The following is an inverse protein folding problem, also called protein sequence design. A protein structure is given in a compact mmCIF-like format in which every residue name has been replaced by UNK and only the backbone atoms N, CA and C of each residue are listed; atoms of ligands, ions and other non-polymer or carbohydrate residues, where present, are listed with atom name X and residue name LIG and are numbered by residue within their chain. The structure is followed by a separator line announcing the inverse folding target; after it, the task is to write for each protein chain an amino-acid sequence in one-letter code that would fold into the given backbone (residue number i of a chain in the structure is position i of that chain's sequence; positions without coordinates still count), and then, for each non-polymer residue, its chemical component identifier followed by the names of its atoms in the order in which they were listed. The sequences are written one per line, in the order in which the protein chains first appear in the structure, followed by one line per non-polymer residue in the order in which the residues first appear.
data_IF_127587754293
#
_entry.id   IF_127587754293
#
_cell.length_a   1.000
_cell.length_b   1.000
_cell.length_c   1.000
_cell.angle_alpha   90.00
_cell.angle_beta   90.00
_cell.angle_gamma   90.00
#
_symmetry.space_group_name_H-M   'P 1'
#
loop_
_entity.id
_entity.type
_entity.pdbx_description
1 polymer ?
#
# COMPACT_ATOMS: atom_id res chain seq x y z
N UNK A 1 30.84 -32.31 2.06
CA UNK A 1 30.07 -31.55 1.32
C UNK A 1 29.02 -30.26 2.21
N UNK A 2 29.33 -29.12 1.68
CA UNK A 2 28.61 -28.17 2.73
C UNK A 2 27.14 -27.98 1.21
N UNK A 3 25.82 -27.64 1.69
CA UNK A 3 24.85 -27.51 1.35
C UNK A 3 24.47 -26.07 1.40
N UNK A 4 24.00 -25.19 0.80
CA UNK A 4 23.55 -23.80 1.18
C UNK A 4 21.94 -23.42 0.40
N UNK A 5 21.56 -22.75 1.10
CA UNK A 5 19.80 -22.24 0.39
C UNK A 5 20.16 -21.05 0.19
N UNK A 6 19.41 -20.77 -0.82
CA UNK A 6 19.10 -19.09 -1.74
C UNK A 6 17.66 -19.19 -1.23
N UNK A 7 17.27 -17.72 -0.93
CA UNK A 7 15.73 -17.66 -0.43
C UNK A 7 15.38 -16.32 -1.50
N UNK A 8 14.48 -16.73 -2.54
CA UNK A 8 13.88 -14.86 -2.87
C UNK A 8 12.73 -14.82 -2.28
N UNK A 9 12.54 -13.76 -1.76
CA UNK A 9 11.03 -13.32 -0.99
C UNK A 9 10.23 -11.96 -2.07
N UNK A 10 10.14 -12.53 -2.97
CA UNK A 10 8.87 -12.23 -3.80
C UNK A 10 7.88 -11.60 -3.20
N UNK A 11 6.74 -10.41 -3.58
CA UNK A 11 5.77 -10.00 -3.14
C UNK A 11 4.51 -10.88 -3.07
N UNK A 12 4.67 -12.33 -4.20
CA UNK A 12 3.74 -12.97 -4.84
C UNK A 12 3.96 -14.66 -4.34
N UNK A 13 5.38 -14.60 -4.47
CA UNK A 13 5.88 -15.74 -4.08
C UNK A 13 7.02 -15.47 -3.47
N UNK A 14 7.52 -16.84 -2.70
CA UNK A 14 9.01 -16.72 -2.21
C UNK A 14 9.67 -17.87 -2.91
N UNK A 15 10.75 -18.17 -3.51
CA UNK A 15 11.56 -19.43 -4.00
C UNK A 15 13.05 -19.16 -3.34
N UNK A 16 12.76 -20.75 -3.57
CA UNK A 16 14.38 -21.76 -2.19
C UNK A 16 15.05 -22.15 -3.49
N UNK A 17 16.50 -21.83 -3.57
CA UNK A 17 17.15 -22.77 -4.29
C UNK A 17 18.17 -23.53 -3.52
N UNK A 18 18.00 -24.46 -3.59
CA UNK A 18 19.58 -25.79 -3.02
C UNK A 18 20.57 -25.70 -3.66
N UNK A 19 21.93 -25.60 -3.07
CA UNK A 19 23.15 -26.10 -3.91
C UNK A 19 24.28 -26.90 -2.78
N UNK A 20 25.08 -27.00 -3.74
CA UNK A 20 26.08 -28.23 -2.99
C UNK A 20 27.45 -27.06 -3.50
N UNK A 21 27.99 -26.69 -2.36
CA UNK A 21 29.35 -26.41 -2.66
C UNK A 21 30.68 -27.10 -2.90
N UNK A 22 31.13 -26.84 -3.75
CA UNK A 22 32.64 -28.05 -4.41
C UNK A 22 33.67 -27.43 -4.74
N UNK A 23 34.41 -26.85 -3.57
CA UNK A 23 35.74 -25.78 -4.03
C UNK A 23 35.34 -24.39 -4.14
N UNK A 24 35.77 -23.66 -5.84
CA UNK A 24 34.93 -22.67 -5.94
C UNK A 24 33.59 -22.55 -6.61
N UNK A 25 32.58 -23.51 -7.13
CA UNK A 25 31.70 -23.83 -7.47
C UNK A 25 30.65 -24.10 -6.61
N UNK A 26 28.75 -23.41 -7.32
CA UNK A 26 27.95 -24.25 -6.51
C UNK A 26 27.46 -24.81 -7.37
N UNK A 27 26.96 -26.04 -7.23
CA UNK A 27 26.23 -27.15 -8.33
C UNK A 27 24.27 -26.67 -7.70
N UNK A 28 24.18 -26.70 -8.68
CA UNK A 28 22.38 -26.45 -8.18
C UNK A 28 21.89 -27.95 -8.26
N UNK A 29 21.04 -28.30 -7.14
CA UNK A 29 20.38 -29.71 -6.75
C UNK A 29 19.22 -29.37 -6.84
N UNK A 30 18.37 -28.46 -6.23
CA UNK A 30 16.79 -28.78 -6.61
C UNK A 30 16.24 -26.82 -5.91
N UNK A 31 15.09 -27.16 -6.49
CA UNK A 31 14.57 -25.64 -5.77
C UNK A 31 12.84 -25.43 -6.00
N UNK A 32 12.16 -25.28 -4.71
CA UNK A 32 10.82 -25.03 -4.61
C UNK A 32 10.34 -23.59 -4.71
N UNK A 33 9.22 -23.25 -4.71
CA UNK A 33 8.33 -21.78 -4.60
C UNK A 33 7.17 -22.12 -3.88
N UNK A 34 6.98 -21.33 -3.23
CA UNK A 34 5.28 -20.93 -2.53
C UNK A 34 4.79 -19.93 -2.50
N UNK A 35 3.48 -19.72 -2.66
CA UNK A 35 3.23 -18.54 -2.02
C UNK A 35 3.69 -17.76 -0.72
N UNK A 36 4.14 -16.10 -1.25
CA UNK A 36 4.45 -15.07 -0.06
C UNK A 36 3.71 -15.13 1.14
N UNK A 37 4.11 -16.04 2.09
CA UNK A 37 2.97 -15.54 3.66
C UNK A 37 3.44 -14.12 4.05
N UNK A 38 1.83 -13.51 4.17
CA UNK A 38 2.33 -12.32 4.59
C UNK A 38 2.74 -11.23 3.64
N UNK A 39 2.99 -9.99 4.29
CA UNK A 39 3.85 -8.92 3.49
C UNK A 39 5.18 -9.36 3.38
N UNK A 40 5.57 -8.92 2.53
CA UNK A 40 7.17 -9.10 1.96
C UNK A 40 8.32 -8.05 2.90
N UNK A 41 8.82 -8.81 3.77
CA UNK A 41 10.17 -8.20 4.84
C UNK A 41 9.51 -8.26 6.15
N UNK A 42 7.93 -8.89 6.58
CA UNK A 42 7.70 -9.43 7.96
C UNK A 42 8.16 -10.90 8.25
N UNK A 43 7.89 -11.02 9.98
CA UNK A 43 8.21 -12.42 10.24
C UNK A 43 6.93 -13.47 9.86
N UNK A 44 5.71 -13.27 9.08
CA UNK A 44 5.43 -14.32 8.39
C UNK A 44 6.09 -14.64 7.54
N UNK A 45 7.03 -13.76 6.89
CA UNK A 45 7.47 -14.54 5.81
C UNK A 45 7.99 -15.79 5.92
N UNK A 46 8.54 -16.27 7.41
CA UNK A 46 9.57 -17.32 7.83
C UNK A 46 8.71 -18.72 7.39
N UNK A 47 7.54 -18.51 7.54
CA UNK A 47 6.44 -19.82 7.11
C UNK A 47 6.65 -20.26 5.96
N UNK A 48 6.58 -19.56 5.24
CA UNK A 48 6.67 -19.87 3.36
C UNK A 48 8.03 -20.15 3.35
N UNK A 49 8.91 -19.52 3.73
CA UNK A 49 10.43 -20.02 3.37
C UNK A 49 10.80 -20.96 4.40
N UNK A 50 10.13 -21.67 5.19
CA UNK A 50 10.43 -23.03 5.91
C UNK A 50 9.64 -23.77 5.07
N UNK A 51 8.13 -24.13 4.99
CA UNK A 51 7.68 -24.73 3.92
C UNK A 51 8.43 -25.23 2.43
N UNK A 52 8.58 -23.93 1.71
CA UNK A 52 9.90 -24.00 0.44
C UNK A 52 11.25 -24.90 0.88
N UNK A 53 11.43 -24.19 2.18
CA UNK A 53 13.16 -25.09 2.13
C UNK A 53 12.75 -26.61 2.62
N UNK A 54 11.78 -27.38 3.20
CA UNK A 54 11.14 -28.36 3.17
C UNK A 54 11.15 -29.46 1.98
N UNK A 55 9.97 -28.46 1.03
CA UNK A 55 9.94 -28.66 -0.32
C UNK A 55 11.42 -29.43 -1.21
N UNK A 56 12.11 -28.41 -1.17
CA UNK A 56 13.77 -28.27 -2.22
C UNK A 56 14.34 -29.37 -1.26
N UNK A 57 14.94 -29.19 -0.11
CA UNK A 57 15.32 -30.30 0.51
C UNK A 57 14.68 -31.52 0.33
N UNK A 58 13.41 -32.07 0.59
CA UNK A 58 12.76 -33.17 0.29
C UNK A 58 12.69 -33.63 -1.08
N UNK A 59 13.34 -32.98 -1.74
CA UNK A 59 12.90 -33.28 -3.69
C UNK A 59 14.64 -33.97 -3.95
N UNK A 60 15.47 -34.08 -2.56
CA UNK A 60 17.42 -34.24 -2.41
C UNK A 60 17.21 -35.41 -2.02
N UNK A 61 15.99 -35.69 -0.95
CA UNK A 61 15.88 -37.01 0.03
C UNK A 61 16.65 -36.64 1.14
N UNK A 62 16.53 -35.03 1.87
CA UNK A 62 17.50 -34.31 2.72
C UNK A 62 16.39 -33.37 3.65
N UNK A 63 16.80 -33.19 4.95
CA UNK A 63 16.53 -32.96 6.25
C UNK A 63 16.96 -30.85 5.59
N UNK A 64 16.06 -30.12 6.37
CA UNK A 64 16.65 -28.74 6.05
C UNK A 64 18.09 -28.82 7.12
N UNK A 65 17.95 -29.48 8.27
CA UNK A 65 19.40 -29.39 9.22
C UNK A 65 20.58 -29.56 8.60
N UNK A 66 20.74 -30.41 7.41
CA UNK A 66 21.81 -30.32 6.53
C UNK A 66 21.83 -29.46 5.95
N UNK A 67 21.63 -28.07 5.68
CA UNK A 67 21.66 -26.67 5.37
C UNK A 67 22.51 -25.91 6.21
N UNK A 68 23.80 -25.89 5.99
CA UNK A 68 24.97 -24.97 6.45
C UNK A 68 24.97 -23.71 6.29
N UNK A 69 24.02 -23.17 5.39
CA UNK A 69 24.23 -21.63 5.37
C UNK A 69 22.25 -21.43 4.54
N UNK A 70 21.44 -20.54 5.47
CA UNK A 70 20.38 -19.99 4.22
C UNK A 70 21.07 -18.29 3.85
N UNK A 71 20.68 -18.04 2.88
CA UNK A 71 21.25 -16.85 2.17
C UNK A 71 19.89 -16.08 1.87
N UNK A 72 19.31 -15.15 2.47
CA UNK A 72 18.03 -14.22 2.08
C UNK A 72 18.50 -13.28 1.40
N UNK A 73 17.63 -12.85 0.32
CA UNK A 73 17.93 -11.56 -0.14
C UNK A 73 16.97 -10.78 0.27
N UNK A 74 17.66 -8.68 0.30
CA UNK A 74 17.01 -7.54 0.98
C UNK A 74 15.54 -7.97 0.64
N UNK A 75 14.64 -7.97 1.70
CA UNK A 75 13.29 -7.99 1.86
C UNK A 75 12.53 -6.77 2.07
N UNK A 76 12.90 -5.85 0.95
CA UNK A 76 12.24 -4.32 1.10
C UNK A 76 10.68 -4.64 0.27
N UNK A 77 10.02 -4.72 1.04
CA UNK A 77 8.28 -4.34 0.78
C UNK A 77 8.64 -3.77 -0.49
N UNK A 78 8.76 -4.02 -1.83
CA UNK A 78 8.54 -3.45 -2.94
C UNK A 78 6.44 -2.58 -2.92
N UNK A 79 6.28 -1.46 -3.31
CA UNK A 79 5.25 -1.32 -2.93
C UNK A 79 5.06 -0.57 -4.62
N UNK A 80 4.70 -1.37 -5.69
CA UNK A 80 4.66 -1.34 -6.84
C UNK A 80 3.09 -2.56 -6.87
N UNK A 81 2.47 -2.14 -8.09
CA UNK A 81 0.88 -2.78 -8.43
C UNK A 81 0.40 -3.63 -7.72
N UNK A 82 1.12 -4.71 -6.44
CA UNK A 82 0.76 -5.57 -5.70
C UNK A 82 0.19 -4.27 -4.28
N UNK A 83 0.72 -3.55 -4.26
CA UNK A 83 0.20 -2.66 -2.90
C UNK A 83 -1.58 -2.61 -2.53
N UNK A 84 -2.02 -3.02 -3.95
CA UNK A 84 -4.01 -2.63 -3.96
C UNK A 84 -4.28 -3.88 -2.59
N UNK A 85 -3.69 -5.20 -2.88
CA UNK A 85 -4.42 -6.62 -2.41
C UNK A 85 -3.45 -6.33 -0.79
N UNK A 86 -2.33 -5.87 -0.61
CA UNK A 86 -1.15 -5.48 0.82
C UNK A 86 -2.02 -4.80 1.69
N UNK A 87 -2.20 -3.58 1.03
CA UNK A 87 -2.44 -2.34 1.68
C UNK A 87 -4.14 -2.92 2.69
N UNK A 88 -4.77 -3.26 2.49
CA UNK A 88 -5.61 -3.44 3.53
C UNK A 88 -5.48 -4.39 4.47
N UNK A 89 -4.18 -5.31 4.46
CA UNK A 89 -3.70 -5.76 5.65
C UNK A 89 -2.53 -4.86 6.42
N UNK A 90 -2.33 -3.98 5.71
CA UNK A 90 -0.24 -3.29 6.29
C UNK A 90 -1.18 -1.96 7.05
N UNK A 91 -1.81 -2.32 8.26
CA UNK A 91 -2.41 -1.34 8.96
C UNK A 91 -1.15 -0.56 9.50
N UNK A 92 -0.45 0.49 8.68
CA UNK A 92 0.42 1.06 9.57
C UNK A 92 -0.61 2.26 9.81
N UNK A 93 -0.35 1.96 10.98
CA UNK A 93 -1.53 2.84 12.70
C UNK A 93 -1.98 3.66 11.56
N UNK A 94 -2.08 4.55 10.95
CA UNK A 94 -2.49 6.01 10.57
C UNK A 94 -2.79 6.26 9.30
N UNK A 95 -1.96 5.94 8.49
CA UNK A 95 -1.62 6.25 6.95
C UNK A 95 -1.65 5.03 6.06
N UNK A 96 -3.07 5.04 5.00
CA UNK A 96 -2.90 4.32 3.78
C UNK A 96 -2.52 5.15 2.93
N UNK A 97 -2.11 4.43 1.92
CA UNK A 97 -1.76 4.75 -0.15
C UNK A 97 -3.18 3.71 -0.74
N UNK A 98 -3.45 4.45 -1.54
CA UNK A 98 -3.81 3.69 -2.67
C UNK A 98 -3.41 3.59 -4.06
N UNK A 99 -3.50 2.59 -4.83
CA UNK A 99 -3.07 2.76 -6.03
C UNK A 99 -3.59 3.64 -7.49
N UNK A 100 -2.58 4.23 -7.64
CA UNK A 100 -3.04 4.49 -9.28
C UNK A 100 -1.85 4.75 -9.75
N UNK A 101 -2.52 5.28 -11.25
CA UNK A 101 -1.71 5.48 -12.28
C UNK A 101 -1.04 6.62 -12.27
N UNK A 102 0.15 6.67 -11.71
CA UNK A 102 1.27 8.11 -11.55
C UNK A 102 1.88 8.87 -12.93
N UNK A 103 1.27 8.05 -13.92
CA UNK A 103 1.59 9.09 -14.97
C UNK A 103 -0.03 9.99 -15.93
N UNK A 104 -0.63 9.52 -15.66
CA UNK A 104 -2.06 10.20 -16.04
C UNK A 104 -2.97 11.49 -15.19
N UNK A 105 -2.00 11.77 -14.19
CA UNK A 105 -2.58 12.87 -13.17
C UNK A 105 -3.34 14.31 -13.63
N UNK A 106 -3.75 14.95 -13.84
CA UNK A 106 -3.73 16.38 -14.08
C UNK A 106 -3.69 17.20 -13.37
N UNK A 107 -3.86 18.86 -13.48
CA UNK A 107 -3.60 19.74 -12.84
C UNK A 107 -2.13 19.39 -12.33
N UNK A 108 -1.82 20.26 -11.01
CA UNK A 108 -0.41 20.46 -10.57
C UNK A 108 -0.77 21.32 -9.20
N UNK A 109 -0.16 20.48 -8.76
CA UNK A 109 0.59 21.21 -6.83
C UNK A 109 -0.21 20.50 -6.01
N UNK A 110 -0.49 20.72 -4.41
CA UNK A 110 -0.87 19.95 -3.21
C UNK A 110 -2.28 20.27 -3.05
N UNK A 111 -2.74 19.53 -2.75
CA UNK A 111 -4.08 19.37 -1.60
C UNK A 111 -4.09 18.82 -0.38
N UNK A 112 -4.43 19.32 0.45
CA UNK A 112 -4.91 18.87 1.55
C UNK A 112 -6.48 18.73 2.06
N UNK A 113 -6.84 17.74 2.51
CA UNK A 113 -9.00 18.01 3.12
C UNK A 113 -8.73 17.16 3.40
N UNK A 114 -10.23 16.69 3.91
CA UNK A 114 -11.49 15.70 3.96
C UNK A 114 -11.72 14.85 3.04
N UNK A 115 -11.62 13.66 3.23
CA UNK A 115 -11.87 12.68 1.49
C UNK A 115 -13.93 13.20 1.72
N UNK A 116 -14.58 13.10 0.40
CA UNK A 116 -16.17 13.13 0.97
C UNK A 116 -16.34 12.46 -0.67
N UNK A 117 -17.08 11.55 -0.72
CA UNK A 117 -17.84 10.84 -1.97
C UNK A 117 -18.64 12.08 -2.39
N UNK A 118 -18.27 12.23 -3.89
CA UNK A 118 -19.12 12.65 -4.97
C UNK A 118 -20.65 12.88 -4.65
N UNK A 119 -21.04 11.34 -4.92
CA UNK A 119 -22.50 11.31 -4.42
C UNK A 119 -22.84 11.88 -3.23
N UNK A 120 -22.03 12.00 -2.18
CA UNK A 120 -22.75 12.49 -1.14
C UNK A 120 -22.27 14.48 -0.89
N UNK A 121 -21.57 14.76 -2.59
CA UNK A 121 -21.04 16.19 -2.35
C UNK A 121 -21.72 17.16 -1.53
N UNK A 122 -23.15 17.72 -1.55
CA UNK A 122 -24.14 18.22 -0.82
C UNK A 122 -23.93 18.17 0.75
N UNK A 123 -23.46 17.03 1.22
CA UNK A 123 -23.41 17.14 2.73
C UNK A 123 -22.38 17.83 3.68
N UNK A 124 -21.17 18.12 2.34
CA UNK A 124 -20.29 19.20 2.50
C UNK A 124 -20.15 19.89 3.35
N UNK A 125 -19.61 20.38 4.25
CA UNK A 125 -19.85 21.74 5.22
C UNK A 125 -19.22 22.85 5.27
N UNK A 126 -19.45 23.83 4.76
CA UNK A 126 -18.75 25.25 4.11
C UNK A 126 -17.15 25.25 5.31
N UNK A 127 -16.42 26.07 4.06
CA UNK A 127 -14.95 25.68 5.21
C UNK A 127 -14.22 24.71 5.74
N UNK A 128 -14.70 23.57 5.52
CA UNK A 128 -14.15 22.69 5.83
C UNK A 128 -13.24 22.50 4.23
N UNK A 129 -11.70 22.13 3.82
CA UNK A 129 -11.05 21.63 2.82
C UNK A 129 -11.23 20.42 1.96
N UNK A 130 -12.04 19.49 1.52
CA UNK A 130 -11.98 19.10 0.58
C UNK A 130 -11.52 17.99 -0.71
N UNK A 131 -10.92 16.79 -0.44
CA UNK A 131 -10.81 16.05 -1.53
C UNK A 131 -11.69 14.84 -2.06
N UNK A 132 -12.72 15.58 -3.43
CA UNK A 132 -13.72 14.94 -3.80
C UNK A 132 -13.40 13.60 -4.52
N UNK A 133 -14.11 12.64 -4.08
CA UNK A 133 -13.96 11.20 -4.96
C UNK A 133 -14.25 10.77 -5.50
N UNK A 134 -14.74 10.55 -6.58
CA UNK A 134 -15.59 10.07 -7.58
C UNK A 134 -15.46 8.61 -8.49
N UNK A 135 -16.30 7.52 -8.42
CA UNK A 135 -16.67 6.23 -8.78
C UNK A 135 -16.60 6.60 -10.80
N UNK A 136 -16.30 5.42 -11.08
CA UNK A 136 -16.44 5.28 -12.75
C UNK A 136 -18.05 5.43 -13.34
N UNK A 137 -19.17 5.86 -11.69
CA UNK A 137 -20.65 5.39 -12.66
C UNK A 137 -20.78 7.36 -13.01
N UNK A 138 -20.35 8.23 -12.30
CA UNK A 138 -20.12 9.77 -13.05
C UNK A 138 -19.47 9.67 -14.13
N UNK A 139 -19.93 10.97 -15.22
CA UNK A 139 -19.17 11.45 -16.22
C UNK A 139 -17.99 12.48 -16.13
N UNK A 140 -17.39 12.37 -16.76
CA UNK A 140 -16.08 13.70 -16.43
C UNK A 140 -17.46 15.21 -16.66
N UNK A 141 -18.05 14.79 -17.46
CA UNK A 141 -18.94 16.06 -17.64
C UNK A 141 -19.24 16.55 -16.43
N UNK A 142 -20.43 15.57 -16.03
CA UNK A 142 -21.58 15.78 -14.57
C UNK A 142 -20.49 15.90 -13.27
N UNK A 143 -18.76 15.58 -13.38
CA UNK A 143 -17.81 15.42 -12.69
C UNK A 143 -17.59 17.10 -12.12
N UNK A 144 -16.73 17.56 -13.46
CA UNK A 144 -16.70 19.01 -13.58
C UNK A 144 -17.65 20.32 -12.87
N UNK A 145 -19.04 20.26 -13.87
CA UNK A 145 -20.25 20.58 -13.42
C UNK A 145 -20.59 20.73 -12.11
N UNK A 146 -20.70 19.71 -11.01
CA UNK A 146 -21.21 19.62 -10.06
C UNK A 146 -19.94 19.92 -9.03
N UNK A 147 -18.59 19.98 -9.35
CA UNK A 147 -17.88 20.91 -8.91
C UNK A 147 -17.52 22.13 -8.64
N UNK A 148 -17.73 22.73 -9.93
CA UNK A 148 -17.76 24.06 -10.41
C UNK A 148 -19.13 24.65 -9.45
N UNK A 149 -20.11 24.28 -9.52
CA UNK A 149 -21.49 24.35 -8.81
C UNK A 149 -21.02 24.46 -6.91
N UNK A 150 -20.57 23.61 -7.04
CA UNK A 150 -20.51 23.23 -5.28
C UNK A 150 -18.98 23.79 -4.69
N UNK A 151 -17.95 24.15 -5.63
CA UNK A 151 -17.45 25.04 -5.13
C UNK A 151 -17.27 26.41 -4.50
N UNK A 152 -18.54 27.02 -5.01
CA UNK A 152 -19.36 28.60 -4.45
C UNK A 152 -19.77 28.34 -3.13
N UNK A 153 -19.48 26.96 -2.27
CA UNK A 153 -20.26 26.96 -0.87
C UNK A 153 -18.88 26.07 -0.51
N UNK A 154 -18.48 25.05 -0.96
CA UNK A 154 -17.22 24.17 -0.31
C UNK A 154 -15.92 24.97 -0.69
N UNK A 155 -15.03 24.62 -0.16
CA UNK A 155 -13.42 24.50 -0.69
C UNK A 155 -13.11 23.07 -0.85
N UNK A 156 -13.05 22.90 -2.67
CA UNK A 156 -13.04 21.54 -2.92
C UNK A 156 -11.21 22.20 -3.32
N UNK A 157 -10.43 21.01 -2.95
CA UNK A 157 -8.76 21.44 -2.75
C UNK A 157 -8.00 20.41 -3.65
N UNK A 158 -8.92 18.95 -4.11
CA UNK A 158 -8.26 18.19 -4.86
C UNK A 158 -9.35 17.26 -5.34
N UNK A 159 -9.19 16.57 -6.60
CA UNK A 159 -10.17 15.28 -6.73
C UNK A 159 -9.33 14.02 -7.23
N UNK A 160 -10.05 12.87 -6.85
CA UNK A 160 -9.70 11.67 -6.94
C UNK A 160 -11.12 10.59 -7.81
N UNK A 161 -10.33 9.86 -9.43
CA UNK A 161 -11.11 9.77 -9.59
C UNK A 161 -10.59 8.45 -10.33
N UNK A 162 -12.06 7.67 -10.50
CA UNK A 162 -11.46 6.09 -10.84
C UNK A 162 -11.44 5.43 -12.26
N UNK A 163 -11.95 6.70 -12.58
CA UNK A 163 -11.65 6.18 -14.23
C UNK A 163 -10.14 7.43 -14.76
N UNK A 164 -9.81 6.99 -15.94
CA UNK A 164 -9.10 7.91 -16.50
C UNK A 164 -9.94 8.77 -17.37
N UNK A 165 -10.16 10.14 -16.39
CA UNK A 165 -10.52 11.41 -16.85
C UNK A 165 -9.81 12.48 -16.68
N UNK A 166 -8.77 12.76 -15.86
CA UNK A 166 -8.69 13.72 -14.63
C UNK A 166 -7.75 15.07 -15.77
N UNK A 167 -7.61 14.98 -17.46
CA UNK A 167 -7.27 15.75 -18.25
C UNK A 167 -8.80 16.23 -18.56
N UNK A 168 -9.85 15.72 -18.41
CA UNK A 168 -11.24 16.02 -19.38
C UNK A 168 -11.56 16.80 -18.48
N UNK A 169 -12.02 15.92 -17.01
CA UNK A 169 -12.34 16.89 -15.60
C UNK A 169 -11.66 18.59 -15.85
N UNK A 170 -9.99 18.62 -15.37
CA UNK A 170 -9.24 19.40 -15.43
C UNK A 170 -9.31 20.26 -16.71
N UNK A 171 -10.03 20.30 -17.74
CA UNK A 171 -10.36 21.14 -18.47
C UNK A 171 -11.54 21.91 -18.58
N UNK A 172 -12.15 21.09 -17.96
CA UNK A 172 -13.68 21.88 -17.80
C UNK A 172 -14.17 22.64 -16.12
N UNK A 173 -13.35 22.22 -15.06
CA UNK A 173 -12.88 23.42 -14.31
C UNK A 173 -12.44 24.79 -14.01
N UNK A 174 -13.67 25.77 -13.73
CA UNK A 174 -13.45 26.42 -13.28
C UNK A 174 -11.84 27.28 -12.80
N UNK A 175 -11.44 26.27 -11.56
CA UNK A 175 -10.07 26.88 -10.96
C UNK A 175 -9.79 25.45 -11.25
N UNK A 176 -8.31 25.18 -11.36
CA UNK A 176 -7.27 24.21 -11.46
C UNK A 176 -7.15 23.62 -9.67
N UNK A 177 -7.34 22.50 -10.00
CA UNK A 177 -6.98 21.66 -8.55
C UNK A 177 -6.00 20.17 -9.27
N UNK A 178 -4.95 19.66 -8.22
CA UNK A 178 -4.56 18.72 -8.14
C UNK A 178 -5.28 17.62 -8.44
N UNK A 179 -5.51 16.18 -9.72
CA UNK A 179 -6.60 15.25 -9.91
C UNK A 179 -5.42 14.31 -10.12
N UNK A 180 -5.58 12.94 -8.95
CA UNK A 180 -5.55 11.72 -9.83
C UNK A 180 -6.48 10.90 -9.74
N UNK A 181 -6.09 10.31 -11.12
CA UNK A 181 -7.45 9.34 -11.68
C UNK A 181 -6.78 7.68 -11.86
N UNK A 182 -7.46 7.15 -12.47
CA UNK A 182 -7.03 5.55 -12.67
C UNK A 182 -6.42 4.88 -11.17
N UNK A 183 -7.75 5.57 -10.32
CA UNK A 183 -7.32 4.96 -9.13
C UNK A 183 -8.58 3.76 -8.42
N UNK A 184 -7.51 2.69 -8.47
CA UNK A 184 -8.19 0.94 -8.11
C UNK A 184 -8.74 0.58 -6.74
N UNK A 185 -9.83 0.74 -6.27
CA UNK A 185 -10.20 0.16 -5.36
C UNK A 185 -11.05 1.63 -4.28
N UNK A 186 -11.45 2.37 -5.28
CA UNK A 186 -11.97 3.99 -4.37
C UNK A 186 -13.05 3.63 -3.97
N UNK A 187 -13.95 2.38 -4.12
CA UNK A 187 -14.94 1.86 -3.31
C UNK A 187 -14.45 1.75 -1.62
N UNK A 188 -13.27 1.30 -1.73
CA UNK A 188 -12.95 1.36 -0.06
C UNK A 188 -12.52 2.71 0.80
N UNK A 189 -12.39 3.70 -0.28
CA UNK A 189 -12.02 4.89 0.57
C UNK A 189 -13.45 5.41 0.97
N UNK A 190 -12.84 6.33 2.41
CA UNK A 190 -14.12 6.23 3.51
C UNK A 190 -14.32 7.87 3.43
N UNK A 191 -15.42 8.34 4.03
CA UNK A 191 -15.74 9.72 4.03
C UNK A 191 -15.07 10.33 5.31
N UNK A 192 -14.62 11.65 4.95
CA UNK A 192 -14.11 12.40 6.26
C UNK A 192 -12.86 11.84 6.88
N UNK A 193 -11.82 11.39 6.30
CA UNK A 193 -10.60 11.24 6.45
C UNK A 193 -9.80 12.01 5.56
N UNK A 194 -8.62 12.47 6.86
CA UNK A 194 -7.93 13.39 6.04
C UNK A 194 -6.85 12.38 4.98
N UNK A 195 -6.37 13.73 4.07
CA UNK A 195 -5.65 13.20 2.65
C UNK A 195 -5.06 13.77 2.27
N UNK A 196 -4.02 13.85 1.77
CA UNK A 196 -3.08 14.57 0.89
C UNK A 196 -2.91 14.44 -0.37
N UNK A 197 -3.01 14.59 -1.47
CA UNK A 197 -2.66 14.74 -3.11
C UNK A 197 -1.52 15.93 -3.34
N UNK A 198 -0.44 15.36 -3.96
CA UNK A 198 0.55 16.04 -4.68
C UNK A 198 0.86 15.66 -6.18
N UNK A 199 0.64 16.30 -7.17
CA UNK A 199 0.80 16.39 -8.36
C UNK A 199 2.18 17.08 -9.01
N UNK A 200 2.68 16.48 -9.32
CA UNK A 200 4.41 17.18 -10.35
C UNK A 200 4.01 18.10 -11.12
N UNK A 201 4.45 18.80 -11.65
CA UNK A 201 4.31 19.00 -13.15
C UNK A 201 5.18 18.23 -14.22
N UNK A 202 4.45 18.11 -15.84
CA UNK A 202 4.98 17.39 -16.58
C UNK A 202 6.84 17.41 -16.42
N UNK A 203 7.23 15.96 -16.50
CA UNK A 203 8.78 15.98 -16.53
C UNK A 203 9.00 15.97 -15.46
N UNK A 204 8.37 16.69 -13.56
CA UNK A 204 9.02 16.65 -12.44
C UNK A 204 8.53 15.81 -11.87
N UNK A 205 9.13 15.79 -10.56
CA UNK A 205 8.47 14.40 -9.29
C UNK A 205 7.84 15.59 -8.28
N UNK A 206 7.49 14.45 -7.42
CA UNK A 206 6.30 14.80 -6.30
C UNK A 206 8.07 14.91 -5.22
N UNK A 207 7.52 15.65 -4.23
CA UNK A 207 8.51 16.44 -3.32
C UNK A 207 8.26 15.92 -2.11
N UNK A 208 6.65 16.54 -1.50
CA UNK A 208 6.43 16.52 -0.16
C UNK A 208 5.41 15.10 -0.01
N UNK A 209 5.26 14.06 -0.85
CA UNK A 209 4.77 13.17 -0.20
C UNK A 209 5.81 12.25 -0.55
N UNK A 210 6.99 12.59 -1.30
CA UNK A 210 8.21 11.58 -1.22
C UNK A 210 9.15 11.83 -0.32
N UNK A 211 8.94 12.66 0.70
CA UNK A 211 9.27 13.04 1.73
C UNK A 211 8.76 12.33 3.30
N UNK A 212 9.10 11.62 4.14
CA UNK A 212 8.17 10.97 5.52
C UNK A 212 7.77 12.50 6.41
N UNK A 213 8.80 13.39 6.48
CA UNK A 213 8.25 14.74 7.34
C UNK A 213 7.11 15.74 6.07
N UNK A 214 7.98 15.52 5.06
CA UNK A 214 6.25 16.02 4.06
C UNK A 214 4.91 15.47 4.29
N UNK A 215 5.27 14.26 4.59
CA UNK A 215 3.90 13.85 4.79
C UNK A 215 3.09 14.45 6.46
N UNK A 216 4.28 14.29 7.29
CA UNK A 216 3.66 14.13 8.57
C UNK A 216 3.64 15.51 8.64
N UNK A 217 4.43 16.44 7.72
CA UNK A 217 3.76 18.34 7.82
C UNK A 217 2.13 18.00 7.77
N UNK A 218 1.87 17.67 6.37
CA UNK A 218 0.18 17.70 6.19
C UNK A 218 -0.78 17.27 6.76
N UNK A 219 -0.26 15.50 7.32
CA UNK A 219 -1.24 14.95 7.93
C UNK A 219 -1.66 15.27 8.89
N UNK A 220 -0.30 16.30 9.75
CA UNK A 220 -0.44 16.10 11.32
C UNK A 220 -0.29 15.06 11.92
N UNK A 221 1.18 14.07 11.54
CA UNK A 221 1.35 13.02 12.17
C UNK A 221 2.71 13.59 13.40
N UNK A 222 3.05 12.48 14.25
CA UNK A 222 3.44 12.38 15.09
C UNK A 222 5.21 11.67 15.02
N UNK A 223 5.63 11.93 15.87
CA UNK A 223 7.49 11.25 15.57
C UNK A 223 7.39 9.76 15.39
N UNK A 224 6.99 8.82 15.62
CA UNK A 224 6.33 7.48 15.59
C UNK A 224 5.49 7.52 14.49
N UNK A 225 4.52 7.50 13.95
CA UNK A 225 3.74 7.82 12.99
C UNK A 225 4.90 8.14 11.56
N UNK A 226 5.34 9.46 11.73
CA UNK A 226 6.26 9.82 10.81
C UNK A 226 7.79 8.72 10.43
N UNK A 227 8.12 7.70 11.21
CA UNK A 227 9.14 6.54 11.19
C UNK A 227 8.73 5.79 10.14
N UNK A 228 7.19 5.17 10.52
CA UNK A 228 6.21 4.03 9.87
C UNK A 228 5.87 4.72 8.82
N UNK A 229 5.87 5.40 8.34
CA UNK A 229 5.47 5.90 6.84
C UNK A 229 6.72 6.30 6.15
N UNK A 230 8.13 6.28 6.66
CA UNK A 230 9.27 6.40 6.00
C UNK A 230 9.55 5.64 4.74
N UNK A 231 8.92 3.91 4.57
CA UNK A 231 9.24 2.99 3.26
C UNK A 231 7.83 3.77 2.43
N UNK A 232 7.10 4.09 2.93
CA UNK A 232 5.86 4.49 2.14
C UNK A 232 6.58 5.87 1.35
N UNK A 233 7.15 6.82 2.00
CA UNK A 233 7.53 8.05 1.24
C UNK A 233 8.99 7.29 0.31
N UNK A 234 9.30 7.12 0.74
CA UNK A 234 10.32 6.55 -0.01
C UNK A 234 10.20 5.56 -1.10
N UNK A 235 8.64 5.12 -1.49
CA UNK A 235 8.30 4.27 -2.59
C UNK A 235 7.35 5.18 -3.84
N UNK A 236 7.45 6.60 -2.93
CA UNK A 236 7.06 7.69 -4.36
C UNK A 236 8.01 8.67 -4.53
N UNK A 237 9.07 8.05 -4.15
CA UNK A 237 10.56 8.99 -4.86
C UNK A 237 10.27 8.30 -6.16
N UNK A 238 10.39 9.89 -7.41
CA UNK A 238 11.07 9.63 -9.19
C UNK A 238 9.04 9.32 -9.65
N UNK A 239 8.20 9.66 -8.52
CA UNK A 239 6.62 9.69 -8.66
C UNK A 239 6.33 10.84 -9.32
N UNK A 240 5.10 11.15 -10.28
CA UNK A 240 5.09 11.86 -10.63
C UNK A 240 3.62 13.07 -9.95
N UNK A 241 3.11 11.82 -9.34
CA UNK A 241 1.59 11.78 -8.02
C UNK A 241 1.80 10.71 -7.50
N UNK A 242 1.21 11.14 -6.07
CA UNK A 242 0.84 10.17 -4.96
C UNK A 242 -0.57 10.89 -3.75
N UNK A 243 -1.09 9.99 -3.95
CA UNK A 243 -2.26 10.67 -2.24
C UNK A 243 -1.56 9.62 -1.78
N UNK A 244 -1.81 10.04 -0.21
CA UNK A 244 -1.94 9.33 1.13
C UNK A 244 -2.82 9.69 1.94
N UNK A 245 -3.57 8.77 2.89
CA UNK A 245 -4.60 9.22 3.62
C UNK A 245 -4.34 8.98 5.13
N UNK A 246 -4.50 9.47 5.72
CA UNK A 246 -4.48 9.58 7.35
C UNK A 246 -6.23 8.45 7.92
N UNK A 247 -5.54 6.90 8.14
CA UNK A 247 -6.45 6.49 8.94
C UNK A 247 -6.71 6.81 10.34
N UNK A 248 -7.63 7.01 10.76
CA UNK A 248 -8.30 7.10 12.37
C UNK A 248 -8.52 5.95 12.83
N UNK A 249 -8.36 4.93 12.55
CA UNK A 249 -8.09 3.81 13.31
C UNK A 249 -9.84 3.58 13.73
N UNK A 250 -10.71 3.35 12.62
CA UNK A 250 -12.42 3.34 12.08
C UNK A 250 -11.92 1.76 11.59
N UNK A 251 -12.36 0.83 12.23
CA UNK A 251 -12.54 -0.78 11.77
C UNK A 251 -13.77 -0.19 10.79
N UNK A 252 -13.12 -0.89 9.63
CA UNK A 252 -14.33 -0.82 8.47
C UNK A 252 -15.68 -2.03 8.55
N UNK A 253 -16.59 -2.11 8.65
CA UNK A 253 -17.90 -2.86 8.40
C UNK A 253 -17.19 -3.88 7.42
N UNK A 254 -16.63 -5.11 7.47
CA UNK A 254 -16.02 -5.62 6.92
C UNK A 254 -15.11 -6.94 7.41
N UNK A 255 -14.20 -6.57 8.32
CA UNK A 255 -13.23 -7.77 8.80
C UNK A 255 -13.99 -7.59 9.63
N UNK A 256 -14.47 -9.50 9.97
CA UNK A 256 -14.38 -9.97 10.90
C UNK A 256 -13.27 -10.52 11.77
N UNK A 257 -13.10 -9.94 13.31
CA UNK A 257 -12.17 -10.19 14.00
C UNK A 257 -12.37 -11.47 14.06
N UNK A 258 -11.26 -13.02 13.74
CA UNK A 258 -10.71 -13.92 14.15
C UNK A 258 -10.86 -13.88 15.78
N UNK A 259 -11.87 -13.79 16.36
CA UNK A 259 -11.73 -13.99 17.75
C UNK A 259 -10.72 -15.16 18.34
N UNK A 260 -9.61 -14.51 18.90
CA UNK A 260 -8.56 -15.07 19.97
C UNK A 260 -9.11 -15.77 21.10
N UNK A 261 -9.07 -17.28 19.89
CA UNK A 261 -9.80 -18.21 21.47
C UNK A 261 -8.72 -18.01 22.34
N UNK A 262 -9.25 -17.65 23.73
CA UNK A 262 -8.49 -17.64 25.15
C UNK A 262 -8.02 -19.14 25.06
N UNK A 263 -6.67 -19.51 25.08
CA UNK A 263 -6.11 -20.82 25.52
C UNK A 263 -6.22 -20.65 27.00
N UNK A 264 -7.01 -21.60 27.89
CA UNK A 264 -6.89 -21.69 29.07
C UNK A 264 -5.81 -22.39 29.17
N UNK A 265 -5.04 -22.28 30.52
CA UNK A 265 -3.60 -23.12 30.88
C UNK A 265 -3.86 -24.31 31.53
N UNK A 266 -3.13 -25.51 31.09
CA UNK A 266 -3.55 -26.69 31.46
C UNK A 266 -3.50 -26.69 32.71
N UNK A 267 -4.23 -27.36 33.67
CA UNK A 267 -3.91 -27.45 34.75
C UNK A 267 -3.61 -28.98 34.95
N UNK A 268 -2.21 -28.77 35.63
CA UNK A 268 -1.49 -30.16 36.32
C UNK A 268 -2.38 -30.38 37.38
N UNK A 269 -3.13 -31.93 37.12
CA UNK A 269 -3.49 -32.46 38.57
C UNK A 269 -3.19 -33.30 38.37
N UNK A 270 -2.42 -34.04 39.35
CA UNK A 270 -1.65 -35.56 39.97
C UNK A 270 -2.86 -36.60 40.42
N UNK A 271 -2.20 -37.64 40.01
CA UNK A 271 -2.52 -39.09 40.80
C UNK A 271 -3.84 -40.06 40.12
N UNK A 272 -3.55 -40.82 39.43
CA UNK A 272 -2.98 -42.26 40.54
C UNK A 272 -2.49 -43.73 39.33
#
# INVERSE_FOLDING_TARGET
MTYIAGVDIGNSTTEVCIGEVGGAQVHFLSSASCKTTGTKGTIANVHGIRAALKEAMGKIGMETEALSLIRLNEAAPVIGDTAMETLTETIITDSSMIGHNPSTPAGAGQAVGKTLDFERIREGVPGTPYIVFAKAAASYEEIAEVINRERKRLTITGVILQADEAVLVENRLEEKVPIIDEVAGIQKLPDDVLAAIEVALPGQTIRMLSNPYGIATLLGLDAEQTRMITPIAKSLIGKRSAVVFKNTGRQYPGESSSRRKNLSPCRSGRSC
#
